data_IF_311479871091
#
_entry.id   IF_311479871091
#
_cell.length_a   1.000
_cell.length_b   1.000
_cell.length_c   1.000
_cell.angle_alpha   90.00
_cell.angle_beta   90.00
_cell.angle_gamma   90.00
#
_symmetry.space_group_name_H-M   'P 1'
#
loop_
_entity.id
_entity.type
_entity.pdbx_description
1 polymer ?
#
# COMPACT_ATOMS: atom_id res chain seq x y z
N UNK A 1 11.65 -1.24 -17.48
CA UNK A 1 11.08 -1.96 -16.45
C UNK A 1 10.09 -0.63 -15.78
N UNK A 2 9.31 -1.46 -14.65
CA UNK A 2 8.37 -0.77 -14.11
C UNK A 2 9.17 -0.06 -12.52
N UNK A 3 8.62 0.61 -11.99
CA UNK A 3 8.98 1.06 -10.56
C UNK A 3 8.57 -0.20 -9.63
N UNK A 4 7.72 -0.87 -9.69
CA UNK A 4 7.22 -1.79 -9.09
C UNK A 4 8.27 -3.10 -8.77
N UNK A 5 8.62 -3.34 -10.05
CA UNK A 5 9.82 -4.52 -9.96
C UNK A 5 11.30 -3.91 -9.76
N UNK A 6 11.63 -3.16 -9.80
CA UNK A 6 12.63 -2.09 -8.68
C UNK A 6 12.69 -2.56 -7.48
N UNK A 7 11.62 -1.76 -6.75
CA UNK A 7 11.51 -1.94 -5.90
C UNK A 7 11.14 -3.04 -5.21
N UNK A 8 10.92 -4.32 -6.07
CA UNK A 8 10.82 -5.51 -5.58
C UNK A 8 12.29 -5.87 -5.24
N UNK A 9 12.78 -5.79 -6.82
CA UNK A 9 14.48 -5.86 -6.24
C UNK A 9 15.70 -5.58 -5.52
N UNK A 10 15.16 -3.99 -4.95
CA UNK A 10 15.75 -3.13 -4.12
C UNK A 10 15.40 -4.31 -2.60
N UNK A 11 14.38 -5.01 -2.75
CA UNK A 11 14.08 -5.37 -1.20
C UNK A 11 13.04 -4.53 -0.08
N UNK A 12 12.86 -3.54 -1.50
CA UNK A 12 11.33 -2.88 -0.32
C UNK A 12 10.53 -3.92 -0.08
N UNK A 13 9.89 -4.18 1.49
CA UNK A 13 8.96 -4.89 2.03
C UNK A 13 7.31 -4.76 1.61
N UNK A 14 7.00 -3.54 1.41
CA UNK A 14 5.32 -2.82 0.92
C UNK A 14 5.66 -1.72 0.27
N UNK A 15 4.80 -1.86 -0.70
CA UNK A 15 5.07 -0.57 -1.88
C UNK A 15 2.97 0.18 -1.95
N UNK A 16 2.88 1.21 -1.88
CA UNK A 16 1.70 1.71 -1.90
C UNK A 16 1.81 2.93 -2.78
N UNK A 17 0.71 2.65 -3.60
CA UNK A 17 0.19 3.85 -4.69
C UNK A 17 -0.88 4.13 -3.97
N UNK A 18 -1.13 5.47 -3.62
CA UNK A 18 -1.96 6.53 -3.23
C UNK A 18 -2.57 7.48 -4.77
N UNK A 19 -3.72 7.50 -4.84
CA UNK A 19 -4.73 7.97 -5.89
C UNK A 19 -5.69 8.59 -5.80
N UNK A 20 -5.55 10.13 -4.79
CA UNK A 20 -6.63 11.10 -4.44
C UNK A 20 -7.67 11.13 -5.35
N UNK A 21 -7.58 11.22 -6.88
CA UNK A 21 -8.20 11.49 -7.31
C UNK A 21 -9.06 10.28 -7.87
N UNK A 22 -9.36 9.41 -7.38
CA UNK A 22 -10.09 8.42 -7.64
C UNK A 22 -9.93 7.52 -5.80
N UNK A 23 -9.80 8.44 -5.11
CA UNK A 23 -9.66 7.51 -3.80
C UNK A 23 -9.56 6.57 -3.27
N UNK A 24 -8.58 5.64 -3.83
CA UNK A 24 -8.21 4.35 -3.65
C UNK A 24 -6.58 4.31 -3.40
N UNK A 25 -6.28 3.24 -2.70
CA UNK A 25 -4.86 2.80 -2.58
C UNK A 25 -4.78 1.46 -2.94
N UNK A 26 -3.08 1.24 -3.53
CA UNK A 26 -2.74 -0.22 -3.86
C UNK A 26 -1.84 -0.08 -2.87
N UNK A 27 -1.92 -1.38 -2.16
CA UNK A 27 -0.80 -2.22 -1.62
C UNK A 27 -0.33 -3.48 -1.85
N UNK A 28 1.20 -3.35 -2.11
CA UNK A 28 1.99 -4.32 -2.78
C UNK A 28 2.84 -4.75 -1.44
N UNK A 29 2.62 -6.25 -1.34
CA UNK A 29 3.53 -7.09 -0.17
C UNK A 29 4.07 -8.14 -0.83
N UNK A 30 5.69 -7.39 -0.49
CA UNK A 30 6.30 -8.46 -1.13
C UNK A 30 7.50 -9.31 0.09
N UNK A 31 6.79 -9.44 0.96
CA UNK A 31 7.74 -9.85 2.40
C UNK A 31 6.84 -11.28 2.22
N UNK A 32 5.71 -11.43 2.10
CA UNK A 32 4.65 -12.79 2.08
C UNK A 32 5.22 -13.56 0.96
N UNK A 33 4.93 -15.04 1.77
CA UNK A 33 5.11 -16.24 0.52
C UNK A 33 4.76 -16.54 -0.66
N UNK A 34 3.74 -15.57 -0.46
CA UNK A 34 2.79 -15.09 -1.88
C UNK A 34 2.92 -13.39 -2.31
N UNK A 35 3.43 -13.38 -3.34
CA UNK A 35 3.33 -12.23 -3.93
C UNK A 35 1.49 -11.57 -3.40
N UNK A 36 1.04 -10.51 -2.96
CA UNK A 36 0.07 -10.05 -2.45
C UNK A 36 -0.32 -8.78 -2.86
N UNK A 37 -1.39 -8.65 -3.83
CA UNK A 37 -2.09 -7.11 -4.20
C UNK A 37 -3.14 -6.66 -3.44
N UNK A 38 -3.21 -5.56 -2.78
CA UNK A 38 -4.84 -5.54 -2.11
C UNK A 38 -5.16 -3.95 -2.72
N UNK A 39 -6.08 -3.73 -2.97
CA UNK A 39 -6.67 -2.22 -3.07
C UNK A 39 -7.96 -2.19 -1.76
N UNK A 40 -7.69 -0.52 -1.59
CA UNK A 40 -8.75 0.16 -0.34
C UNK A 40 -8.85 1.46 -0.39
N UNK A 41 -10.38 1.47 -0.22
CA UNK A 41 -10.70 3.00 -0.29
C UNK A 41 -10.21 4.19 0.58
N UNK A 42 -10.32 5.59 0.71
CA UNK A 42 -9.99 6.33 1.81
C UNK A 42 -11.08 6.30 2.77
N UNK A 43 -12.05 5.41 2.85
CA UNK A 43 -12.59 5.36 4.02
C UNK A 43 -12.21 4.32 4.59
N UNK A 44 -11.09 3.44 4.36
CA UNK A 44 -10.44 2.12 5.22
C UNK A 44 -9.29 2.72 5.63
N UNK A 45 -9.26 2.05 7.44
CA UNK A 45 -8.04 2.55 7.80
C UNK A 45 -6.90 1.22 8.09
N UNK A 46 -6.55 1.37 7.41
CA UNK A 46 -5.15 0.04 6.77
C UNK A 46 -4.09 -0.08 7.43
N UNK A 47 -4.33 -1.41 7.64
CA UNK A 47 -3.00 -1.69 8.69
C UNK A 47 -1.87 -2.17 7.96
N UNK A 48 -0.49 -1.32 8.59
CA UNK A 48 1.03 -1.32 7.82
C UNK A 48 1.06 -2.86 7.98
N UNK A 49 1.76 -3.60 7.45
CA UNK A 49 1.63 -5.18 7.91
C UNK A 49 3.66 -5.49 8.35
N UNK A 50 4.36 -4.24 7.93
CA UNK A 50 5.80 -4.01 8.20
C UNK A 50 6.03 -3.85 10.08
N UNK A 51 4.51 -3.07 10.18
CA UNK A 51 4.48 -2.58 12.01
C UNK A 51 3.78 -2.97 12.64
N UNK A 52 3.62 -3.13 14.13
CA UNK A 52 2.95 -3.91 14.75
C UNK A 52 1.59 -3.09 15.02
N UNK A 53 1.78 -1.60 15.36
CA UNK A 53 1.15 -0.81 15.75
C UNK A 53 1.01 0.36 14.82
N UNK A 54 1.09 0.53 13.49
CA UNK A 54 0.61 1.68 12.70
C UNK A 54 -0.42 0.99 11.49
N UNK A 55 -1.32 2.15 11.60
CA UNK A 55 -2.61 1.73 11.27
C UNK A 55 -2.77 3.28 9.96
N UNK A 56 -3.05 3.23 8.66
CA UNK A 56 -2.53 4.67 7.87
C UNK A 56 -4.53 4.69 7.85
N UNK A 57 -5.22 6.18 7.83
CA UNK A 57 -6.36 6.55 8.10
C UNK A 57 -5.94 7.45 6.57
N UNK A 58 -6.76 7.80 5.51
CA UNK A 58 -6.93 8.48 4.50
C UNK A 58 -8.18 9.40 4.43
N UNK A 59 -8.90 9.49 5.13
CA UNK A 59 -10.15 10.04 5.31
C UNK A 59 -9.92 11.45 5.27
N UNK A 60 -8.65 12.10 5.49
CA UNK A 60 -8.21 13.40 5.59
C UNK A 60 -8.22 13.88 4.37
N UNK A 61 -8.08 13.31 3.28
CA UNK A 61 -7.94 13.63 1.93
C UNK A 61 -9.72 13.60 0.80
N UNK A 62 -10.55 13.20 1.88
CA UNK A 62 -11.39 13.37 1.26
C UNK A 62 -11.97 14.59 0.99
N UNK A 63 -12.65 15.17 -0.03
CA UNK A 63 -13.12 16.75 -0.07
C UNK A 63 -14.24 16.82 0.51
#
# INVERSE_FOLDING_TARGET
MLKLNLYAEAGVKEYWIVDPAKESVWVYYFEESEFKAETYSFKDEIKVNIYNDLYIDFSEFID
#
